data_IF_044451790584
#
_entry.id   IF_044451790584
#
_cell.length_a   1.000
_cell.length_b   1.000
_cell.length_c   1.000
_cell.angle_alpha   90.00
_cell.angle_beta   90.00
_cell.angle_gamma   90.00
#
_symmetry.space_group_name_H-M   'P 1'
#
loop_
_entity.id
_entity.type
_entity.pdbx_description
1 polymer ?
#
# COMPACT_ATOMS: atom_id res chain seq x y z
N UNK A 1 16.32 -7.83 16.25
CA UNK A 1 15.34 -7.37 16.46
C UNK A 1 14.54 -7.85 14.92
N UNK A 2 12.92 -8.43 15.22
CA UNK A 2 11.93 -8.39 14.02
C UNK A 2 11.66 -7.12 13.27
N UNK A 3 11.87 -7.19 11.93
CA UNK A 3 11.56 -5.88 11.27
C UNK A 3 10.03 -6.03 11.50
N UNK A 4 9.63 -4.60 11.51
CA UNK A 4 8.06 -4.21 11.56
C UNK A 4 7.42 -4.79 9.82
N UNK A 5 6.64 -5.30 10.29
CA UNK A 5 5.72 -5.45 8.85
C UNK A 5 4.51 -4.52 8.51
N UNK A 6 4.12 -4.04 7.62
CA UNK A 6 3.58 -2.94 7.03
C UNK A 6 2.28 -3.50 6.42
N UNK A 7 1.04 -3.51 6.10
CA UNK A 7 0.44 -4.21 5.63
C UNK A 7 -1.01 -3.12 4.87
N UNK A 8 -0.55 -2.65 3.42
CA UNK A 8 -1.50 -1.82 2.76
C UNK A 8 -2.65 -2.09 2.44
N UNK A 9 -3.97 -1.86 2.80
CA UNK A 9 -5.02 -2.44 2.25
C UNK A 9 -6.13 -1.12 1.12
N UNK A 10 -6.41 -1.73 0.24
CA UNK A 10 -7.60 -0.75 -0.52
C UNK A 10 -8.85 -2.01 -0.93
N UNK A 11 -9.65 -1.25 -1.76
CA UNK A 11 -10.73 -2.08 -2.28
C UNK A 11 -10.05 -3.38 -3.30
N UNK A 12 -9.81 -2.66 -4.04
CA UNK A 12 -9.49 -3.45 -5.21
C UNK A 12 -7.69 -4.65 -5.57
N UNK A 13 -6.89 -3.72 -4.55
CA UNK A 13 -5.46 -4.01 -4.79
C UNK A 13 -4.71 -4.00 -5.99
N UNK A 14 -5.11 -3.28 -6.37
CA UNK A 14 -4.77 -2.88 -7.82
C UNK A 14 -4.21 -0.84 -8.33
N UNK A 15 -4.09 -0.69 -7.19
CA UNK A 15 -3.85 0.64 -7.20
C UNK A 15 -2.93 1.63 -5.98
N UNK A 16 -3.73 1.92 -5.26
CA UNK A 16 -3.30 3.20 -3.92
C UNK A 16 -2.50 1.70 -3.21
N UNK A 17 -2.65 0.90 -2.68
CA UNK A 17 -2.13 0.10 -2.25
C UNK A 17 -0.78 -0.81 -2.80
N UNK A 18 -1.25 -1.26 -3.73
CA UNK A 18 0.22 -1.49 -4.48
C UNK A 18 1.01 -0.63 -5.11
N UNK A 19 0.85 0.88 -5.14
CA UNK A 19 1.85 2.00 -5.29
C UNK A 19 2.39 2.14 -3.62
N UNK A 20 1.91 2.67 -2.90
CA UNK A 20 2.52 2.15 -1.55
C UNK A 20 3.04 1.09 -1.18
N UNK A 21 3.01 0.10 -1.22
CA UNK A 21 3.91 -1.11 -1.01
C UNK A 21 5.20 -1.32 -2.07
N UNK A 22 4.65 -0.48 -3.18
CA UNK A 22 6.37 -0.52 -4.18
C UNK A 22 6.77 0.58 -3.59
N UNK A 23 6.61 2.05 -3.26
CA UNK A 23 7.43 2.74 -2.13
C UNK A 23 7.76 2.39 -1.21
N UNK A 24 7.17 1.59 -0.21
CA UNK A 24 7.58 1.36 0.87
C UNK A 24 9.15 -0.03 0.71
N UNK A 25 8.73 -0.90 -0.13
CA UNK A 25 9.90 -1.70 -0.36
C UNK A 25 10.83 -1.33 -1.04
N UNK A 26 10.67 -0.02 -2.23
CA UNK A 26 11.99 0.69 -2.79
C UNK A 26 12.64 1.35 -1.39
N UNK A 27 12.42 2.35 -1.15
CA UNK A 27 12.64 3.36 0.07
C UNK A 27 13.42 2.85 1.35
N UNK A 28 12.55 1.87 1.98
CA UNK A 28 12.60 0.90 3.01
C UNK A 28 13.86 -0.22 2.81
N UNK A 29 14.10 -0.78 1.77
CA UNK A 29 14.75 -2.09 1.28
C UNK A 29 14.46 -2.59 2.53
N UNK A 30 15.51 -3.69 3.19
CA UNK A 30 15.13 -4.72 3.80
C UNK A 30 14.81 -4.13 5.43
N UNK A 31 14.36 -3.44 5.74
CA UNK A 31 14.44 -2.89 7.08
C UNK A 31 13.17 -3.07 7.43
N UNK A 32 11.90 -2.64 6.56
CA UNK A 32 10.55 -3.32 6.96
C UNK A 32 10.09 -4.16 5.81
N UNK A 33 9.45 -5.09 6.26
CA UNK A 33 8.35 -6.20 5.56
C UNK A 33 7.41 -5.14 5.35
N UNK A 34 6.79 -5.75 4.18
CA UNK A 34 5.58 -5.18 3.12
C UNK A 34 4.36 -6.45 2.99
N UNK A 35 3.31 -6.09 2.74
CA UNK A 35 2.24 -7.02 2.47
C UNK A 35 1.48 -5.59 1.70
N UNK A 36 0.73 -6.15 0.68
CA UNK A 36 -0.52 -5.16 0.33
C UNK A 36 -1.59 -6.50 0.05
N UNK A 37 -3.02 -6.36 0.37
CA UNK A 37 -3.97 -6.57 -0.26
C UNK A 37 -5.32 -5.91 -0.10
N UNK A 38 -6.85 -6.36 -0.69
CA UNK A 38 -7.98 -6.03 -1.13
C UNK A 38 -9.37 -6.83 -0.57
N UNK A 39 -9.46 -5.93 -0.12
CA UNK A 39 -11.38 -6.31 -0.10
C UNK A 39 -11.82 -7.24 -0.94
N UNK A 40 -11.76 -6.82 -2.44
CA UNK A 40 -12.48 -7.20 -3.44
C UNK A 40 -11.24 -6.94 -4.71
N UNK A 41 -10.57 -7.60 -4.74
CA UNK A 41 -8.90 -8.10 -5.77
C UNK A 41 -9.67 -7.81 -7.24
N UNK A 42 -9.11 -7.11 -8.32
CA UNK A 42 -8.85 -7.20 -9.28
C UNK A 42 -8.12 -8.44 -10.18
N UNK A 43 -8.23 -8.73 -11.26
CA UNK A 43 -7.20 -9.81 -12.04
C UNK A 43 -5.75 -8.82 -12.24
N UNK A 44 -6.14 -7.47 -12.32
CA UNK A 44 -4.79 -7.03 -12.56
C UNK A 44 -4.78 -5.77 -12.17
N UNK A 45 -3.68 -5.29 -11.73
CA UNK A 45 -3.33 -3.79 -11.54
C UNK A 45 -3.30 -3.09 -12.43
N UNK A 46 -3.90 -1.35 -11.96
CA UNK A 46 -4.23 -0.48 -12.83
C UNK A 46 -2.96 -0.35 -14.05
N UNK A 47 -3.35 -0.35 -15.27
CA UNK A 47 -1.84 0.23 -16.31
C UNK A 47 -1.71 1.60 -15.98
N UNK A 48 -2.44 2.38 -15.46
CA UNK A 48 -2.07 3.91 -14.96
C UNK A 48 -1.32 3.63 -14.14
N UNK A 49 -1.33 2.60 -12.90
CA UNK A 49 -0.67 2.67 -11.79
C UNK A 49 0.89 2.36 -12.28
N UNK A 50 1.19 1.49 -12.90
CA UNK A 50 1.57 0.92 -13.60
C UNK A 50 2.74 2.02 -14.36
N UNK A 51 2.22 2.56 -14.88
CA UNK A 51 2.78 3.45 -15.97
C UNK A 51 3.67 4.26 -15.31
N UNK A 52 2.55 5.47 -13.81
CA UNK A 52 3.44 6.56 -13.23
C UNK A 52 4.13 5.61 -12.34
N UNK A 53 4.14 4.76 -11.65
CA UNK A 53 5.39 4.08 -10.75
C UNK A 53 6.48 3.66 -11.59
N UNK A 54 6.23 3.03 -13.12
CA UNK A 54 7.93 3.35 -13.50
C UNK A 54 8.73 4.44 -13.98
N UNK A 55 7.61 5.47 -14.07
CA UNK A 55 8.29 6.89 -14.05
C UNK A 55 9.40 6.97 -12.81
N UNK A 56 9.32 6.14 -11.54
CA UNK A 56 9.71 6.75 -10.41
C UNK A 56 11.09 5.78 -10.21
N UNK A 57 10.89 4.57 -11.40
CA UNK A 57 12.23 3.36 -11.63
C UNK A 57 11.22 2.42 -10.58
N UNK A 58 9.80 2.30 -10.23
CA UNK A 58 9.45 1.00 -9.03
C UNK A 58 8.74 0.33 -10.38
N UNK A 59 8.94 -0.82 -10.51
CA UNK A 59 8.21 -2.12 -11.14
C UNK A 59 7.01 -2.58 -10.42
N UNK A 60 5.66 -2.81 -10.75
CA UNK A 60 4.50 -3.08 -9.84
C UNK A 60 3.69 -4.05 -10.76
N UNK A 61 4.71 -3.93 -12.00
CA UNK A 61 3.38 -5.01 -13.44
C UNK A 61 3.17 -6.29 -13.25
N UNK A 62 4.28 -7.15 -12.35
CA UNK A 62 4.98 -7.87 -11.92
C UNK A 62 3.85 -8.86 -10.85
N UNK A 63 3.38 -7.44 -10.13
CA UNK A 63 2.74 -8.52 -8.93
C UNK A 63 1.27 -8.34 -9.45
N UNK A 64 0.42 -9.70 -8.40
CA UNK A 64 -0.52 -9.80 -8.55
C UNK A 64 -1.57 -9.28 -7.41
N UNK A 65 -2.61 -9.06 -7.52
CA UNK A 65 -3.82 -8.08 -6.48
C UNK A 65 -3.91 -9.61 -5.74
N UNK A 66 -4.23 -9.48 -4.49
CA UNK A 66 -3.97 -10.37 -3.15
C UNK A 66 -5.64 -10.08 -2.16
N UNK A 67 -5.94 -11.66 -2.21
CA UNK A 67 -7.62 -11.10 -1.09
C UNK A 67 -6.91 -10.65 0.31
N UNK A 68 -7.78 -9.93 0.92
CA UNK A 68 -7.54 -9.43 2.53
C UNK A 68 -7.69 -10.57 3.26
N UNK A 69 -6.56 -11.22 3.91
CA UNK A 69 -6.92 -12.87 5.19
C UNK A 69 -6.48 -11.87 6.26
N UNK A 70 -7.28 -12.95 6.96
CA UNK A 70 -6.80 -12.62 8.33
C UNK A 70 -5.51 -12.55 8.97
N UNK A 71 -4.92 -13.37 8.17
CA UNK A 71 -3.54 -14.10 8.61
C UNK A 71 -2.60 -12.84 8.17
N UNK A 72 -2.81 -12.56 7.02
CA UNK A 72 -2.03 -10.99 6.73
C UNK A 72 -1.90 -10.03 7.72
N UNK A 73 -3.26 -9.56 8.20
CA UNK A 73 -3.41 -9.00 9.48
C UNK A 73 -2.84 -8.68 10.68
N UNK A 74 -3.07 -10.41 10.96
CA UNK A 74 -2.44 -10.75 12.41
C UNK A 74 -0.42 -11.15 11.98
N UNK A 75 -0.16 -11.49 11.02
CA UNK A 75 1.63 -10.89 10.89
C UNK A 75 1.69 -9.65 10.90
N UNK A 76 0.92 -8.64 10.17
CA UNK A 76 1.26 -7.40 10.48
C UNK A 76 1.20 -6.21 11.52
N UNK A 77 2.55 -5.38 11.92
CA UNK A 77 2.45 -4.62 13.13
C UNK A 77 1.50 -3.23 12.63
N UNK A 78 1.72 -2.94 11.47
CA UNK A 78 0.68 -1.92 11.04
C UNK A 78 -0.19 -2.18 9.69
N UNK A 79 -1.18 -2.18 10.00
CA UNK A 79 -2.40 -1.99 8.78
C UNK A 79 -2.90 -0.37 8.47
N UNK A 80 -2.47 -0.29 7.36
CA UNK A 80 -2.87 1.27 6.52
C UNK A 80 -4.34 0.81 5.36
N UNK A 81 -5.30 1.14 6.22
CA UNK A 81 -6.24 1.24 5.34
C UNK A 81 -6.79 2.77 4.36
N UNK A 82 -6.97 2.34 2.63
CA UNK A 82 -7.07 3.29 2.01
C UNK A 82 -8.40 3.08 1.28
N UNK A 83 -9.30 3.19 1.62
CA UNK A 83 -10.57 3.60 1.34
C UNK A 83 -11.13 1.93 1.22
N UNK A 84 -10.86 1.05 2.01
CA UNK A 84 -11.66 -0.61 2.17
C UNK A 84 -12.92 -0.27 3.18
N UNK A 85 -12.96 0.74 3.89
CA UNK A 85 -13.94 0.40 5.36
C UNK A 85 -13.60 -0.14 6.23
N UNK A 86 -14.62 -0.61 6.83
CA UNK A 86 -14.75 -1.38 7.61
C UNK A 86 -14.40 -2.94 7.06
N UNK A 87 -13.92 -3.26 6.49
CA UNK A 87 -13.63 -4.47 4.86
C UNK A 87 -12.56 -5.25 5.98
N UNK A 88 -11.69 -4.41 7.01
CA UNK A 88 -10.30 -5.37 7.93
C UNK A 88 -10.25 -5.36 9.18
N UNK A 89 -10.30 -7.01 9.72
CA UNK A 89 -10.30 -7.57 10.80
C UNK A 89 -9.83 -6.72 11.93
N UNK A 90 -10.08 -6.12 12.70
CA UNK A 90 -9.47 -5.43 13.96
C UNK A 90 -8.72 -6.33 15.05
N UNK A 91 -7.36 -6.91 15.43
CA UNK A 91 -6.82 -7.18 16.19
C UNK A 91 -6.45 -5.96 17.16
N UNK A 92 -6.17 -6.59 18.74
CA UNK A 92 -5.38 -5.84 19.81
C UNK A 92 -3.85 -5.60 19.29
N UNK A 93 -3.18 -4.46 19.72
CA UNK A 93 -1.82 -4.31 20.01
C UNK A 93 -1.86 -4.40 18.25
N UNK A 94 -1.96 -3.58 17.49
CA UNK A 94 -1.34 -2.98 16.30
C UNK A 94 -1.82 -2.05 15.74
N UNK A 95 -1.03 -1.28 15.19
CA UNK A 95 -1.29 0.22 15.13
C UNK A 95 -2.29 0.14 13.56
N UNK A 96 -2.92 0.94 13.79
CA UNK A 96 -4.04 0.74 12.56
C UNK A 96 -4.19 2.66 12.18
N UNK A 97 -4.01 2.93 10.29
CA UNK A 97 -4.27 4.02 9.99
C UNK A 97 -4.88 4.13 8.96
N UNK A 98 -5.86 4.86 8.49
CA UNK A 98 -6.78 5.45 7.63
C UNK A 98 -6.17 6.45 6.98
N UNK A 99 -5.79 6.29 5.40
CA UNK A 99 -5.35 7.12 4.56
C UNK A 99 -6.27 7.40 3.60
N UNK A 100 -7.03 8.57 4.03
CA UNK A 100 -7.55 9.57 3.13
C UNK A 100 -7.12 9.79 1.51
N UNK A 101 -7.22 9.03 0.56
CA UNK A 101 -6.54 8.94 -0.60
C UNK A 101 -8.23 8.74 -1.80
N UNK A 102 -7.81 9.65 -2.65
CA UNK A 102 -8.42 10.02 -4.06
C UNK A 102 -8.09 8.71 -4.84
N UNK A 103 -9.24 8.16 -5.31
CA UNK A 103 -9.37 6.98 -6.21
C UNK A 103 -8.49 6.82 -7.45
N UNK A 104 -7.34 5.98 -7.69
CA UNK A 104 -7.30 6.49 -9.02
C UNK A 104 -8.00 5.44 -10.56
N UNK A 105 -8.73 4.72 -10.02
CA UNK A 105 -9.76 3.95 -10.70
C UNK A 105 -10.45 5.08 -11.65
N UNK A 106 -10.38 4.59 -13.09
CA UNK A 106 -10.39 5.23 -14.14
C UNK A 106 -10.34 6.87 -14.39
N UNK A 107 -8.96 7.32 -13.67
CA UNK A 107 -8.67 8.70 -13.86
C UNK A 107 -7.36 8.82 -14.64
N UNK A 108 -7.13 10.19 -15.44
CA UNK A 108 -5.89 10.56 -15.82
C UNK A 108 -4.73 10.17 -15.52
N UNK A 109 -3.71 9.99 -16.24
CA UNK A 109 -2.12 9.56 -15.46
C UNK A 109 -1.85 10.84 -14.55
N UNK A 110 -2.61 12.14 -14.71
CA UNK A 110 -1.73 13.21 -14.31
C UNK A 110 -2.25 13.46 -12.70
N UNK A 111 -3.66 12.73 -12.43
CA UNK A 111 -4.32 12.87 -11.44
C UNK A 111 -4.00 11.37 -11.08
N UNK A 112 -3.53 10.14 -11.33
CA UNK A 112 -3.11 9.42 -10.53
C UNK A 112 -1.10 9.77 -10.33
N UNK A 113 -0.84 10.28 -10.60
CA UNK A 113 0.89 10.64 -10.44
C UNK A 113 0.26 11.59 -8.63
N UNK A 114 -0.67 12.92 -8.97
CA UNK A 114 -1.08 13.15 -7.95
C UNK A 114 -1.23 12.67 -6.86
N UNK A 115 -1.97 11.56 -6.92
CA UNK A 115 -2.00 10.41 -5.49
C UNK A 115 -0.83 9.51 -5.29
N UNK A 116 -0.23 9.25 -6.39
CA UNK A 116 0.86 8.79 -6.16
C UNK A 116 1.98 9.55 -5.31
N UNK A 117 2.09 10.88 -5.73
CA UNK A 117 3.19 11.45 -5.15
C UNK A 117 2.63 11.71 -3.40
N UNK A 118 1.14 11.90 -3.16
CA UNK A 118 0.32 11.99 -1.83
C UNK A 118 1.39 10.53 -1.32
N UNK A 119 0.85 9.63 -1.71
CA UNK A 119 1.59 7.99 -1.10
C UNK A 119 2.73 8.10 -1.05
N UNK A 120 3.49 8.63 -2.05
CA UNK A 120 5.03 8.65 -1.63
C UNK A 120 5.66 9.31 -0.07
N UNK A 121 4.71 10.83 0.23
CA UNK A 121 4.68 11.52 1.10
C UNK A 121 4.83 11.10 2.50
N UNK A 122 3.53 10.11 2.31
CA UNK A 122 2.89 9.36 3.69
C UNK A 122 3.96 8.16 3.72
N UNK A 123 4.53 6.86 2.94
CA UNK A 123 5.54 6.55 3.26
C UNK A 123 6.60 6.70 3.07
N UNK A 124 7.52 7.73 3.25
CA UNK A 124 8.58 8.44 3.30
C UNK A 124 8.11 9.14 5.36
N UNK A 125 7.15 9.51 5.22
CA UNK A 125 7.15 9.78 6.87
C UNK A 125 6.94 8.34 7.71
N UNK A 126 5.80 7.21 7.58
CA UNK A 126 5.65 6.10 7.78
C UNK A 126 7.55 5.12 8.14
N UNK A 127 8.12 5.68 6.85
CA UNK A 127 9.50 4.95 7.27
C UNK A 127 10.09 5.79 8.40
N UNK A 128 10.37 7.47 8.51
CA UNK A 128 10.71 8.14 9.57
C UNK A 128 10.57 7.01 10.86
N UNK A 129 8.85 7.38 11.22
CA UNK A 129 8.34 6.56 12.74
C UNK A 129 8.66 5.35 12.63
N UNK A 130 8.87 4.30 11.85
CA UNK A 130 9.31 3.17 11.88
C UNK A 130 10.80 2.73 12.36
N UNK A 131 11.36 3.43 11.77
CA UNK A 131 13.15 3.59 11.64
C UNK A 131 13.76 3.96 12.64
N UNK A 132 13.52 5.28 13.38
CA UNK A 132 13.96 6.12 14.16
C UNK A 132 14.62 7.33 13.17
N UNK A 133 14.34 7.25 12.29
CA UNK A 133 15.46 8.21 11.29
C UNK A 133 15.11 9.59 11.22
#
# INVERSE_FOLDING_TARGET
>A
MSRPTVLFVCVHNAGRSQMAAGYLQHLAGDRIDVLSAGSEPKEHINPVAIEVMSEEGIDIAGNTPKILTVDAVRESDVVITMGCGDACPIFPGKRYEDWQLDDPAGQDPATVRRIRDDIRGRVEALIGELTGA
#
